data_IF_430454964600
#
_entry.id   IF_430454964600
#
_cell.length_a   1.000
_cell.length_b   1.000
_cell.length_c   1.000
_cell.angle_alpha   90.00
_cell.angle_beta   90.00
_cell.angle_gamma   90.00
#
_symmetry.space_group_name_H-M   'P 1'
#
loop_
_entity.id
_entity.type
_entity.pdbx_description
1 polymer ?
#
# COMPACT_ATOMS: atom_id res chain seq x y z
N UNK A 1 35.06 -2.16 6.71
CA UNK A 1 34.08 -2.91 5.42
C UNK A 1 33.35 -3.48 6.08
N UNK A 2 31.86 -3.27 5.76
CA UNK A 2 30.61 -3.96 6.43
C UNK A 2 30.42 -5.32 5.28
N UNK A 3 30.55 -6.60 6.25
CA UNK A 3 30.82 -7.98 5.48
C UNK A 3 29.03 -8.21 5.07
N UNK A 4 28.91 -8.69 3.91
CA UNK A 4 27.67 -9.40 4.11
C UNK A 4 27.28 -11.09 4.80
N UNK A 5 27.16 -10.69 5.78
CA UNK A 5 26.98 -12.28 6.60
C UNK A 5 25.13 -12.21 6.34
N UNK A 6 24.84 -13.13 5.62
CA UNK A 6 23.35 -13.88 5.48
C UNK A 6 22.34 -14.04 6.75
N UNK A 7 22.65 -13.19 7.92
CA UNK A 7 22.08 -12.77 9.04
C UNK A 7 21.43 -11.45 8.97
N UNK A 8 21.51 -10.68 7.51
CA UNK A 8 20.40 -9.58 7.52
C UNK A 8 18.80 -10.11 6.66
N UNK A 9 18.29 -11.42 7.16
CA UNK A 9 17.34 -12.30 6.72
C UNK A 9 16.89 -12.52 7.55
N UNK A 10 17.30 -13.00 8.88
CA UNK A 10 16.93 -13.44 10.26
C UNK A 10 16.45 -11.84 11.22
N UNK A 11 16.46 -10.90 9.91
CA UNK A 11 15.82 -9.98 11.13
C UNK A 11 14.58 -9.55 10.32
N UNK A 12 14.02 -10.07 9.62
CA UNK A 12 11.97 -9.85 9.43
C UNK A 12 11.59 -11.00 10.10
N UNK A 13 11.75 -11.57 10.65
CA UNK A 13 11.37 -13.22 11.11
C UNK A 13 11.21 -12.68 12.76
N UNK A 14 11.94 -11.51 13.23
CA UNK A 14 11.73 -11.30 14.62
C UNK A 14 10.08 -10.26 15.15
N UNK A 15 9.35 -11.11 15.84
CA UNK A 15 8.41 -10.51 16.85
C UNK A 15 9.38 -8.81 17.10
N UNK A 16 8.68 -7.97 16.08
CA UNK A 16 7.22 -7.66 15.83
C UNK A 16 6.76 -7.69 14.32
N UNK A 17 7.15 -7.54 13.38
CA UNK A 17 7.32 -7.44 12.17
C UNK A 17 6.31 -8.47 11.06
N UNK A 18 6.35 -9.73 11.68
CA UNK A 18 5.31 -10.79 11.85
C UNK A 18 3.94 -10.63 12.01
N UNK A 19 3.92 -9.69 13.39
CA UNK A 19 2.45 -9.90 13.94
C UNK A 19 2.04 -9.02 12.49
N UNK A 20 2.72 -7.63 12.56
CA UNK A 20 1.91 -6.73 11.57
C UNK A 20 1.85 -7.32 10.25
N UNK A 21 2.35 -8.03 9.92
CA UNK A 21 2.32 -9.11 8.35
C UNK A 21 1.60 -9.77 8.17
N UNK A 22 1.34 -10.64 9.63
CA UNK A 22 -0.12 -11.33 9.46
C UNK A 22 -1.41 -10.28 9.62
N UNK A 23 -0.84 -9.42 10.15
CA UNK A 23 -2.34 -8.56 10.41
C UNK A 23 -3.13 -7.64 9.18
N UNK A 24 -2.05 -7.40 8.16
CA UNK A 24 -1.61 -6.89 6.92
C UNK A 24 -2.52 -7.62 5.92
N UNK A 25 -2.52 -9.01 6.02
CA UNK A 25 -2.95 -10.34 5.11
C UNK A 25 -4.12 -10.35 5.57
N UNK A 26 -4.43 -10.60 7.14
CA UNK A 26 -5.75 -10.33 7.53
C UNK A 26 -6.78 -9.44 7.11
N UNK A 27 -6.56 -7.97 6.91
CA UNK A 27 -7.05 -6.70 6.61
C UNK A 27 -7.44 -6.80 5.20
N UNK A 28 -6.54 -7.49 4.31
CA UNK A 28 -6.17 -7.28 2.85
C UNK A 28 -7.19 -8.48 2.51
N UNK A 29 -7.85 -9.53 3.06
CA UNK A 29 -8.45 -10.44 2.93
C UNK A 29 -10.30 -9.53 3.46
N UNK A 30 -9.76 -8.95 4.51
CA UNK A 30 -11.81 -8.54 4.74
C UNK A 30 -12.63 -7.84 3.32
N UNK A 31 -14.27 -8.07 3.68
CA UNK A 31 -14.82 -7.51 2.46
C UNK A 31 -14.83 -5.87 2.62
N UNK A 32 -14.50 -5.51 1.26
CA UNK A 32 -15.07 -4.15 1.57
C UNK A 32 -13.63 -3.72 1.75
N UNK A 33 -12.57 -4.10 1.53
CA UNK A 33 -11.22 -3.52 1.84
C UNK A 33 -10.60 -2.21 0.67
N UNK A 34 -10.01 -0.94 0.93
CA UNK A 34 -9.84 -0.23 0.30
C UNK A 34 -8.50 -0.31 0.44
N UNK A 35 -7.06 -0.89 -0.42
CA UNK A 35 -6.04 -0.32 0.16
C UNK A 35 -5.18 0.75 -0.69
N UNK A 36 -4.76 1.42 -0.32
CA UNK A 36 -3.70 2.97 -0.12
C UNK A 36 -2.48 2.80 -0.20
N UNK A 37 -1.58 2.86 -1.94
CA UNK A 37 -0.52 2.10 -2.24
C UNK A 37 0.65 3.40 -2.30
N UNK A 38 1.25 3.88 -1.75
CA UNK A 38 2.11 5.59 -2.16
C UNK A 38 3.17 5.20 -1.66
N UNK A 39 4.43 5.31 -3.15
CA UNK A 39 5.63 5.48 -2.78
C UNK A 39 6.24 4.41 -2.60
N UNK A 40 5.86 3.44 -2.89
CA UNK A 40 6.42 1.71 -3.06
C UNK A 40 6.73 1.28 -4.43
N UNK A 41 7.88 0.85 -4.53
CA UNK A 41 8.20 0.10 -5.34
C UNK A 41 8.60 -1.14 -5.94
N UNK A 42 7.66 -1.64 -4.76
CA UNK A 42 7.74 -3.49 -4.92
C UNK A 42 8.74 -3.96 -5.01
N UNK A 43 9.80 -3.53 -4.12
CA UNK A 43 11.11 -4.02 -3.63
C UNK A 43 10.92 -5.16 -2.45
N UNK A 44 10.21 -5.96 -1.87
CA UNK A 44 9.62 -6.79 -1.17
C UNK A 44 9.24 -7.83 -1.66
N UNK A 45 9.68 -8.99 -1.63
CA UNK A 45 8.97 -10.33 -2.26
C UNK A 45 7.17 -10.40 -1.43
N UNK A 46 8.22 -10.64 -0.58
CA UNK A 46 6.78 -10.97 0.81
C UNK A 46 5.50 -10.02 0.72
N UNK A 47 5.53 -8.76 0.71
CA UNK A 47 4.40 -7.55 0.41
C UNK A 47 3.82 -7.97 -0.62
N UNK A 48 4.83 -7.56 -1.17
CA UNK A 48 4.08 -8.14 -2.68
C UNK A 48 3.47 -9.43 -2.90
N UNK A 49 3.79 -10.68 -2.60
CA UNK A 49 3.03 -11.88 -2.29
C UNK A 49 1.73 -11.59 -2.15
N UNK A 50 1.69 -10.79 -0.60
CA UNK A 50 0.75 -10.69 0.15
C UNK A 50 -0.91 -9.53 -0.54
N UNK A 51 -0.31 -8.63 -1.54
CA UNK A 51 -1.05 -7.51 -2.31
C UNK A 51 -1.60 -8.79 -3.27
N UNK A 52 -0.68 -9.17 -4.50
CA UNK A 52 -1.13 -10.21 -5.31
C UNK A 52 -1.96 -11.01 -4.52
N UNK A 53 -1.85 -11.68 -3.51
CA UNK A 53 -2.98 -13.11 -3.17
C UNK A 53 -4.00 -12.00 -2.80
N UNK A 54 -4.39 -11.64 -2.33
CA UNK A 54 -5.35 -10.29 -1.73
C UNK A 54 -6.60 -10.24 -3.16
N UNK A 55 -5.19 -9.55 -4.08
CA UNK A 55 -6.48 -9.48 -5.53
C UNK A 55 -6.75 -10.45 -5.99
N UNK A 56 -6.15 -11.80 -5.54
CA UNK A 56 -6.77 -12.84 -6.24
C UNK A 56 -8.19 -13.86 -4.91
N UNK A 57 -7.94 -13.66 -3.97
CA UNK A 57 -9.01 -14.49 -2.98
C UNK A 57 -10.02 -13.49 -2.74
N UNK A 58 -9.65 -12.03 -2.72
CA UNK A 58 -10.54 -10.51 -2.30
C UNK A 58 -11.02 -10.04 -3.34
N UNK A 59 -12.08 -10.77 -4.31
CA UNK A 59 -12.79 -10.21 -5.06
C UNK A 59 -13.49 -8.59 -5.01
N UNK A 60 -13.74 -8.02 -3.85
CA UNK A 60 -14.30 -7.15 -3.69
C UNK A 60 -13.22 -5.87 -2.95
N UNK A 61 -11.79 -6.26 -3.07
CA UNK A 61 -11.11 -5.23 -2.53
C UNK A 61 -10.41 -4.52 -3.79
N UNK A 62 -10.43 -3.17 -3.37
CA UNK A 62 -9.85 -2.28 -4.54
C UNK A 62 -8.60 -1.49 -3.83
N UNK A 63 -7.60 -1.68 -5.15
CA UNK A 63 -6.14 -1.02 -4.48
C UNK A 63 -6.12 0.47 -5.48
N UNK A 64 -5.86 1.64 -4.69
CA UNK A 64 -5.38 3.18 -5.51
C UNK A 64 -3.87 2.67 -5.05
N UNK A 65 -3.03 2.73 -6.41
CA UNK A 65 -1.75 3.04 -6.59
C UNK A 65 -1.02 4.20 -7.19
N UNK A 66 -0.59 4.79 -6.34
CA UNK A 66 0.03 6.35 -6.37
C UNK A 66 1.31 6.53 -6.45
N UNK A 67 1.86 6.52 -7.79
CA UNK A 67 3.22 6.85 -7.93
C UNK A 67 3.97 7.69 -9.53
N UNK A 68 4.75 8.47 -9.48
CA UNK A 68 4.76 9.52 -10.41
C UNK A 68 5.45 8.77 -11.91
N UNK A 69 5.71 7.34 -11.21
CA UNK A 69 6.80 6.85 -12.09
C UNK A 69 5.59 5.54 -13.23
N UNK A 70 4.00 5.80 -12.58
CA UNK A 70 3.55 4.51 -12.88
C UNK A 70 3.35 3.95 -14.17
N UNK A 71 3.48 4.93 -15.39
CA UNK A 71 4.11 4.95 -16.71
C UNK A 71 4.91 3.64 -16.97
N UNK A 72 6.07 3.53 -16.34
CA UNK A 72 7.30 2.76 -16.14
C UNK A 72 6.45 1.28 -16.58
N UNK A 73 6.84 1.13 -18.23
CA UNK A 73 6.08 -0.31 -18.18
C UNK A 73 6.72 -1.54 -17.49
N UNK A 74 8.20 -1.09 -17.58
CA UNK A 74 9.21 -2.16 -16.79
C UNK A 74 9.01 -2.95 -14.97
N UNK A 75 8.66 -1.61 -14.70
CA UNK A 75 8.49 -1.44 -13.33
C UNK A 75 7.03 -2.71 -12.32
N UNK A 76 6.22 -2.48 -12.93
CA UNK A 76 4.79 -2.66 -12.73
C UNK A 76 3.67 -3.40 -13.44
N UNK A 77 4.57 -4.28 -14.34
CA UNK A 77 3.75 -5.42 -15.41
C UNK A 77 3.06 -6.78 -14.33
N UNK A 78 3.10 -6.82 -13.27
CA UNK A 78 2.51 -7.61 -12.50
C UNK A 78 0.99 -6.46 -11.68
N UNK A 79 1.22 -5.61 -11.18
CA UNK A 79 0.15 -4.92 -11.26
C UNK A 79 -0.56 -4.72 -12.50
N UNK A 80 -0.23 -4.18 -13.41
CA UNK A 80 -0.97 -3.72 -14.85
C UNK A 80 -1.65 -4.98 -15.18
N UNK A 81 -0.66 -6.51 -15.21
CA UNK A 81 -1.52 -7.55 -15.72
C UNK A 81 -2.73 -7.74 -14.75
N UNK A 82 -2.97 -7.31 -13.35
CA UNK A 82 -3.70 -7.58 -12.78
C UNK A 82 -4.92 -6.22 -12.63
N UNK A 83 -4.66 -4.73 -13.21
CA UNK A 83 -6.05 -3.99 -13.68
C UNK A 83 -6.78 -4.68 -14.64
N UNK A 84 -5.48 -5.21 -15.79
CA UNK A 84 -6.52 -5.90 -16.95
C UNK A 84 -7.29 -6.74 -16.93
N UNK A 85 -7.39 -7.78 -15.40
CA UNK A 85 -7.62 -9.20 -14.77
C UNK A 85 -8.81 -9.25 -14.40
N UNK A 86 -8.80 -8.11 -13.32
CA UNK A 86 -9.70 -7.74 -12.19
C UNK A 86 -10.25 -6.99 -12.21
N UNK A 87 -9.82 -5.20 -12.65
CA UNK A 87 -10.80 -4.04 -12.94
C UNK A 87 -10.95 -3.03 -11.38
N UNK A 88 -9.88 -3.97 -10.55
CA UNK A 88 -9.85 -3.79 -9.14
C UNK A 88 -8.64 -2.70 -8.42
N UNK A 89 -7.94 -2.15 -9.53
CA UNK A 89 -6.67 -1.90 -9.57
C UNK A 89 -6.96 0.11 -10.13
N UNK A 90 -6.59 0.63 -9.16
CA UNK A 90 -6.76 2.00 -10.12
C UNK A 90 -5.03 2.44 -9.58
N UNK A 91 -4.22 3.05 -10.82
CA UNK A 91 -3.27 3.31 -10.88
C UNK A 91 -3.19 5.18 -11.38
N UNK A 92 -2.46 5.60 -10.10
CA UNK A 92 -2.50 6.97 -10.77
C UNK A 92 -0.85 8.06 -10.47
N UNK A 93 -0.79 8.52 -11.83
CA UNK A 93 0.65 9.19 -11.82
C UNK A 93 0.93 10.75 -11.14
N UNK A 94 0.70 10.46 -10.09
CA UNK A 94 0.85 11.75 -8.97
C UNK A 94 2.08 11.49 -7.98
N UNK A 95 2.42 12.48 -7.23
CA UNK A 95 3.22 12.33 -6.24
C UNK A 95 2.77 12.56 -4.93
N UNK A 96 3.32 11.90 -3.99
CA UNK A 96 2.57 12.27 -2.70
C UNK A 96 1.97 13.30 -2.59
N UNK A 97 2.70 14.80 -2.69
CA UNK A 97 2.12 16.17 -2.62
C UNK A 97 0.90 16.25 -3.39
N UNK A 98 0.75 16.11 -4.68
CA UNK A 98 -0.54 16.05 -5.68
C UNK A 98 -1.46 15.08 -5.33
N UNK A 99 -1.27 13.94 -4.34
CA UNK A 99 -2.31 13.16 -3.96
C UNK A 99 -3.04 13.99 -2.69
N UNK A 100 -2.26 14.28 -2.00
CA UNK A 100 -2.48 15.05 -0.70
C UNK A 100 -3.35 16.20 -0.80
N UNK A 101 -3.01 17.40 -1.66
CA UNK A 101 -3.22 18.56 -2.04
C UNK A 101 -4.99 18.25 -2.97
N UNK A 102 -5.01 16.67 -3.98
CA UNK A 102 -6.18 16.38 -3.91
C UNK A 102 -7.37 16.24 -3.18
N UNK A 103 -7.19 15.56 -2.61
CA UNK A 103 -8.06 15.44 -0.98
C UNK A 103 -7.67 16.17 0.37
N UNK A 104 -8.06 17.52 0.40
CA UNK A 104 -8.11 18.53 0.97
C UNK A 104 -9.05 17.95 2.44
N UNK A 105 -8.53 17.88 3.39
CA UNK A 105 -8.91 17.56 4.92
C UNK A 105 -10.52 17.40 4.20
N UNK A 106 -11.26 16.34 4.34
CA UNK A 106 -12.52 15.97 5.13
C UNK A 106 -13.27 16.96 6.24
N UNK A 107 -13.71 17.83 5.90
CA UNK A 107 -14.41 18.99 7.59
C UNK A 107 -14.97 18.28 8.34
N UNK A 108 -14.84 16.42 8.70
CA UNK A 108 -15.53 16.12 9.84
C UNK A 108 -14.07 15.83 10.32
N UNK A 109 -12.51 16.13 10.53
CA UNK A 109 -11.60 15.97 11.51
C UNK A 109 -11.24 17.48 11.65
N UNK A 110 -11.77 18.93 11.09
CA UNK A 110 -11.44 20.05 11.06
C UNK A 110 -12.29 20.19 12.61
N UNK A 111 -13.40 19.69 12.79
CA UNK A 111 -14.20 20.51 13.84
C UNK A 111 -13.39 19.81 15.05
N UNK A 112 -12.99 18.51 15.20
CA UNK A 112 -12.27 18.51 16.58
C UNK A 112 -10.88 19.53 17.04
N UNK A 113 -10.39 20.40 16.00
CA UNK A 113 -9.30 21.08 16.00
C UNK A 113 -9.84 22.44 16.68
N UNK A 114 -10.94 22.43 15.92
CA UNK A 114 -11.26 23.83 16.98
C UNK A 114 -11.56 24.16 17.69
N UNK A 115 -12.00 23.09 18.70
CA UNK A 115 -12.42 22.68 20.11
C UNK A 115 -11.43 22.86 20.85
N UNK A 116 -10.13 22.34 20.50
CA UNK A 116 -8.92 22.81 21.76
C UNK A 116 -8.50 24.19 21.21
N UNK A 117 -9.02 24.54 20.86
CA UNK A 117 -8.13 26.01 20.41
C UNK A 117 -9.13 27.09 21.61
N UNK A 118 -10.24 26.98 21.90
CA UNK A 118 -10.97 27.46 22.82
C UNK A 118 -11.02 26.95 24.45
N UNK A 119 -10.22 26.30 24.88
CA UNK A 119 -9.44 26.50 26.61
C UNK A 119 -8.46 27.17 27.00
#
# INVERSE_FOLDING_TARGET
MIYPSSNKYESSYQQPFFEMMSRFQQETRAKNTLLIIIGYSFGDAHINAMIYEALSVNSSITIIFVAPDVHDESKYDKLRNAVLQTGNVIMTDQTFKDFVDTYPYSEIYAQSILEDQNE
#
